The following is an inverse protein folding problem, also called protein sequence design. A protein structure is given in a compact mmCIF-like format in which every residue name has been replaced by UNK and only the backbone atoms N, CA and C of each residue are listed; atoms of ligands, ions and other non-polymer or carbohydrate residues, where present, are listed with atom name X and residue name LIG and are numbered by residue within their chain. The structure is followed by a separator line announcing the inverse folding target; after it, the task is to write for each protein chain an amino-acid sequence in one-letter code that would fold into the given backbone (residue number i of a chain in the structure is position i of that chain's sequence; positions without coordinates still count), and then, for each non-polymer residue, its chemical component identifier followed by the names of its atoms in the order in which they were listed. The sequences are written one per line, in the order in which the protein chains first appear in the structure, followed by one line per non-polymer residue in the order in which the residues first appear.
data_IF_567657740562
#
_entry.id   IF_567657740562
#
_cell.length_a   1.000
_cell.length_b   1.000
_cell.length_c   1.000
_cell.angle_alpha   90.00
_cell.angle_beta   90.00
_cell.angle_gamma   90.00
#
_symmetry.space_group_name_H-M   'P 1'
#
loop_
_entity.id
_entity.type
_entity.pdbx_description
1 polymer ?
#
# COMPACT_ATOMS: atom_id res chain seq x y z
N UNK A 1 -6.16 -38.66 -0.95
CA UNK A 1 -5.97 -37.55 -1.83
C UNK A 1 -4.46 -38.01 -1.68
N UNK A 2 -3.96 -37.08 -3.42
CA UNK A 2 -2.54 -37.67 -3.70
C UNK A 2 -1.77 -36.32 -3.23
N UNK A 3 -1.22 -36.21 -2.73
CA UNK A 3 -0.31 -34.90 -1.65
C UNK A 3 0.91 -34.79 -2.88
N UNK A 4 0.86 -35.41 -3.93
CA UNK A 4 2.61 -35.63 -4.61
C UNK A 4 2.49 -34.28 -5.11
N UNK A 5 2.37 -33.50 -5.74
CA UNK A 5 3.10 -32.20 -6.51
C UNK A 5 1.84 -30.67 -5.68
N UNK A 6 2.07 -30.89 -4.29
CA UNK A 6 1.33 -29.32 -3.96
C UNK A 6 2.24 -28.22 -3.29
N UNK A 7 1.91 -27.36 -3.40
CA UNK A 7 2.43 -26.37 -2.46
C UNK A 7 1.89 -25.36 -1.76
N UNK A 8 1.99 -25.74 -0.78
CA UNK A 8 1.51 -25.32 0.89
C UNK A 8 1.81 -23.81 1.07
N UNK A 9 1.21 -22.90 1.29
CA UNK A 9 1.95 -21.53 1.53
C UNK A 9 1.24 -20.84 2.86
N UNK A 10 2.08 -20.46 3.41
CA UNK A 10 1.34 -19.74 4.65
C UNK A 10 2.08 -18.33 5.01
N UNK A 11 1.15 -17.13 5.31
CA UNK A 11 1.61 -15.81 5.40
C UNK A 11 1.23 -15.67 6.87
N UNK A 12 2.40 -15.01 7.72
CA UNK A 12 2.27 -14.88 8.74
C UNK A 12 1.80 -13.32 9.64
N UNK A 13 0.31 -13.42 10.42
CA UNK A 13 0.05 -12.39 10.18
C UNK A 13 -0.43 -12.15 11.74
N UNK A 14 -0.16 -10.59 12.23
CA UNK A 14 -1.05 -10.35 13.62
C UNK A 14 -2.79 -10.18 12.79
N UNK A 15 -3.51 -11.07 14.01
CA UNK A 15 -4.85 -10.55 13.76
C UNK A 15 -5.46 -11.08 15.10
N UNK A 16 -6.73 -10.50 15.53
CA UNK A 16 -8.00 -10.95 16.74
C UNK A 16 -9.20 -11.70 16.49
N UNK A 17 -8.58 -12.58 15.13
CA UNK A 17 -9.81 -13.48 14.68
C UNK A 17 -9.30 -14.64 15.19
N UNK A 18 -10.11 -15.35 16.07
CA UNK A 18 -10.22 -17.02 16.70
C UNK A 18 -10.31 -18.10 16.27
N UNK A 19 -11.34 -17.63 14.69
CA UNK A 19 -12.17 -19.02 14.25
C UNK A 19 -10.78 -19.18 12.54
N UNK A 20 -11.40 -19.98 11.76
CA UNK A 20 -10.48 -19.82 10.77
C UNK A 20 -11.63 -19.90 9.42
N UNK A 21 -11.36 -18.56 9.15
CA UNK A 21 -12.07 -17.94 7.58
C UNK A 21 -11.81 -17.96 6.74
N UNK A 22 -12.32 -18.52 5.23
CA UNK A 22 -11.96 -18.61 4.24
C UNK A 22 -12.37 -17.24 3.42
N UNK A 23 -11.11 -16.54 2.58
CA UNK A 23 -10.58 -15.32 2.47
C UNK A 23 -10.95 -15.57 1.18
N UNK A 24 -10.16 -16.15 0.24
CA UNK A 24 -10.96 -16.58 -1.12
C UNK A 24 -11.12 -17.85 -1.60
N UNK A 25 -11.89 -18.80 -2.17
CA UNK A 25 -11.83 -20.07 -2.20
C UNK A 25 -10.83 -21.13 -1.23
N UNK A 26 -9.65 -21.72 -2.05
CA UNK A 26 -9.00 -22.42 -0.64
C UNK A 26 -8.04 -21.57 0.03
N UNK A 27 -7.99 -20.31 -0.37
CA UNK A 27 -7.50 -19.41 0.97
C UNK A 27 -8.08 -19.18 2.48
N UNK A 28 -7.29 -19.45 3.08
CA UNK A 28 -7.94 -19.60 4.63
C UNK A 28 -6.79 -18.34 5.67
N UNK A 29 -7.52 -17.80 5.70
CA UNK A 29 -7.14 -17.18 7.76
C UNK A 29 -7.33 -17.94 8.64
N UNK A 30 -6.21 -18.48 9.64
CA UNK A 30 -6.58 -19.68 10.58
C UNK A 30 -5.80 -19.08 12.01
N UNK A 31 -5.92 -19.55 12.82
CA UNK A 31 -5.08 -19.04 13.84
C UNK A 31 -3.82 -20.01 13.84
N UNK A 32 -2.22 -19.67 14.74
CA UNK A 32 -0.89 -20.19 14.06
C UNK A 32 -1.36 -21.15 15.49
N UNK A 33 -1.33 -22.68 15.52
CA UNK A 33 -1.03 -23.68 16.11
C UNK A 33 0.88 -24.27 16.62
N UNK A 34 0.75 -24.51 17.83
CA UNK A 34 1.91 -24.89 18.30
C UNK A 34 2.74 -25.41 17.22
N UNK A 35 2.40 -26.42 17.30
CA UNK A 35 3.14 -27.65 16.29
C UNK A 35 3.63 -26.75 14.59
N UNK A 36 2.96 -25.35 13.97
CA UNK A 36 3.47 -24.85 13.31
C UNK A 36 4.74 -24.38 13.90
N UNK A 37 4.74 -23.72 14.55
CA UNK A 37 6.04 -23.09 15.93
C UNK A 37 7.73 -24.26 15.71
N UNK A 38 7.18 -25.01 15.92
CA UNK A 38 8.17 -26.42 16.03
C UNK A 38 8.67 -26.76 14.59
N UNK A 39 7.50 -27.01 13.77
CA UNK A 39 7.66 -27.36 12.75
C UNK A 39 8.67 -26.30 11.82
N UNK A 40 8.64 -24.89 11.66
CA UNK A 40 9.37 -24.32 11.07
C UNK A 40 11.02 -23.96 11.56
N UNK A 41 10.93 -24.22 12.86
CA UNK A 41 12.07 -24.15 14.47
C UNK A 41 13.11 -25.34 13.20
N UNK A 42 12.67 -26.33 13.01
CA UNK A 42 13.41 -27.78 12.98
C UNK A 42 13.65 -27.82 11.05
N UNK A 43 13.35 -26.90 10.03
CA UNK A 43 13.23 -27.03 8.83
C UNK A 43 14.12 -26.22 8.03
N UNK A 44 14.22 -24.78 9.13
CA UNK A 44 15.41 -23.51 8.63
C UNK A 44 16.51 -23.42 8.45
N UNK A 45 17.26 -23.48 7.81
CA UNK A 45 19.20 -23.66 8.23
C UNK A 45 19.33 -22.98 9.04
N UNK A 46 19.85 -23.46 10.51
CA UNK A 46 19.97 -22.37 11.90
C UNK A 46 21.04 -21.43 11.06
N UNK A 47 21.62 -21.14 10.05
CA UNK A 47 23.25 -20.20 9.93
C UNK A 47 22.25 -18.33 9.71
N UNK A 48 21.33 -18.89 8.55
CA UNK A 48 21.10 -17.24 8.20
C UNK A 48 19.77 -16.61 8.67
N UNK A 49 18.87 -17.47 9.13
CA UNK A 49 16.98 -17.21 9.16
C UNK A 49 16.99 -17.57 10.74
N UNK A 50 17.67 -18.31 11.57
CA UNK A 50 17.15 -18.48 12.81
C UNK A 50 16.63 -17.59 13.39
N UNK A 51 17.34 -16.21 13.84
CA UNK A 51 17.16 -15.37 14.38
C UNK A 51 15.87 -14.37 14.63
N UNK A 52 15.80 -13.70 13.32
CA UNK A 52 14.53 -13.25 13.10
C UNK A 52 13.67 -13.18 12.95
N UNK A 53 13.30 -15.00 12.11
CA UNK A 53 12.19 -15.89 12.07
C UNK A 53 11.59 -16.49 13.63
N UNK A 54 12.64 -16.32 14.40
CA UNK A 54 12.37 -17.50 15.67
C UNK A 54 11.71 -16.50 16.40
N UNK A 55 12.38 -14.61 16.38
CA UNK A 55 11.65 -14.01 17.19
C UNK A 55 9.89 -13.19 16.52
N UNK A 56 9.89 -13.40 15.07
CA UNK A 56 8.93 -12.43 14.77
C UNK A 56 7.55 -13.86 14.43
N UNK A 57 7.86 -14.78 14.09
CA UNK A 57 7.61 -15.88 14.34
C UNK A 57 6.69 -16.35 15.07
N UNK A 58 7.42 -16.34 16.38
CA UNK A 58 6.63 -16.18 17.85
C UNK A 58 5.78 -15.33 18.15
N UNK A 59 5.31 -14.13 17.43
CA UNK A 59 4.76 -13.36 17.83
C UNK A 59 3.50 -13.33 16.54
N UNK A 60 3.81 -14.08 16.02
CA UNK A 60 2.39 -13.96 14.52
C UNK A 60 1.53 -15.17 15.15
N UNK A 61 0.10 -14.78 15.60
CA UNK A 61 -1.01 -15.56 16.42
C UNK A 61 -1.63 -16.48 15.40
N UNK A 62 -1.63 -15.99 13.64
CA UNK A 62 -2.17 -16.09 12.61
C UNK A 62 -1.39 -16.65 11.31
N UNK A 63 -2.29 -17.30 10.45
CA UNK A 63 -1.58 -17.55 9.16
C UNK A 63 -2.37 -17.48 8.42
N UNK A 64 -2.23 -16.93 6.85
CA UNK A 64 -3.05 -16.95 5.56
C UNK A 64 -2.39 -18.42 4.92
N UNK A 65 -3.43 -19.20 4.92
CA UNK A 65 -2.68 -20.70 4.56
C UNK A 65 -3.83 -20.92 2.88
N UNK A 66 -3.11 -21.67 2.17
CA UNK A 66 -3.46 -22.32 0.93
C UNK A 66 -2.57 -23.24 0.20
N UNK A 67 -3.12 -24.12 -1.07
CA UNK A 67 -2.72 -25.37 -1.51
C UNK A 67 -2.50 -24.53 -2.98
N UNK A 68 -1.47 -24.80 -3.53
CA UNK A 68 -1.64 -24.59 -5.43
C UNK A 68 -0.73 -25.96 -6.08
N UNK A 69 -1.26 -25.98 -7.33
CA UNK A 69 -0.87 -27.17 -8.14
C UNK A 69 0.36 -26.40 -8.53
N UNK A 70 0.87 -25.38 -9.04
CA UNK A 70 1.89 -24.79 -10.02
C UNK A 70 2.46 -23.43 -8.99
N UNK A 71 4.00 -23.17 -9.08
CA UNK A 71 4.74 -22.36 -8.80
C UNK A 71 4.05 -20.99 -8.86
N UNK A 72 3.86 -20.39 -10.19
CA UNK A 72 3.94 -19.50 -10.67
C UNK A 72 2.08 -19.08 -9.87
N UNK A 73 1.09 -19.76 -9.95
CA UNK A 73 0.11 -19.96 -9.00
C UNK A 73 0.16 -19.59 -7.83
N UNK A 74 1.29 -20.16 -7.30
CA UNK A 74 1.51 -19.99 -5.61
C UNK A 74 1.88 -18.49 -5.53
N UNK A 75 2.68 -18.48 -6.36
CA UNK A 75 3.74 -16.92 -6.08
C UNK A 75 2.71 -15.54 -6.46
N UNK A 76 1.55 -15.80 -7.58
CA UNK A 76 0.47 -14.58 -7.56
C UNK A 76 -0.24 -14.67 -6.39
N UNK A 77 -0.84 -15.51 -5.80
CA UNK A 77 -1.29 -15.76 -4.40
C UNK A 77 -0.56 -14.85 -3.26
N UNK A 78 0.86 -15.54 -3.16
CA UNK A 78 1.42 -14.54 -2.09
C UNK A 78 1.61 -12.97 -2.78
N UNK A 79 1.79 -12.54 -3.56
CA UNK A 79 1.76 -11.11 -3.98
C UNK A 79 0.61 -10.80 -4.15
N UNK A 80 -0.33 -11.34 -4.40
CA UNK A 80 -1.88 -10.36 -4.12
C UNK A 80 -2.48 -10.16 -2.52
N UNK A 81 -1.97 -11.12 -1.66
CA UNK A 81 -2.22 -11.39 -0.01
C UNK A 81 -1.03 -10.30 -0.10
N UNK A 82 0.06 -10.18 0.14
CA UNK A 82 0.63 -9.11 0.35
C UNK A 82 0.29 -7.94 0.12
N UNK A 83 0.04 -7.65 -1.09
CA UNK A 83 -0.88 -5.86 -1.83
C UNK A 83 -1.78 -6.05 -1.05
N UNK A 84 -2.75 -6.85 -1.10
CA UNK A 84 -4.08 -6.73 -0.11
C UNK A 84 -3.97 -6.31 1.08
N UNK A 85 -2.89 -6.71 2.03
CA UNK A 85 -2.88 -6.51 3.56
C UNK A 85 -2.48 -4.72 3.36
N UNK A 86 -1.71 -4.94 2.73
CA UNK A 86 -0.62 -3.52 2.77
C UNK A 86 -1.84 -2.64 2.15
N UNK A 87 -2.30 -2.92 1.35
CA UNK A 87 -3.36 -1.71 0.84
C UNK A 87 -4.65 -1.61 2.06
N UNK A 88 -5.05 -2.41 2.55
CA UNK A 88 -6.41 -2.26 3.60
C UNK A 88 -5.83 -1.33 4.81
N UNK A 89 -4.56 -2.10 5.73
CA UNK A 89 -3.88 -1.15 6.50
C UNK A 89 -2.30 -1.14 6.13
N UNK A 90 -2.61 0.38 6.06
CA UNK A 90 -0.99 0.81 6.13
C UNK A 90 0.04 0.22 7.32
N UNK A 91 1.13 -0.49 7.13
CA UNK A 91 2.22 -1.27 7.86
C UNK A 91 2.91 -2.11 7.23
N UNK A 92 4.46 -2.48 7.86
CA UNK A 92 5.06 -3.54 7.23
C UNK A 92 4.40 -4.79 7.22
N UNK A 93 4.26 -5.33 6.14
CA UNK A 93 3.71 -6.54 6.58
C UNK A 93 4.23 -7.54 7.13
N UNK A 94 3.60 -8.73 7.48
CA UNK A 94 4.62 -9.69 9.10
C UNK A 94 4.99 -10.77 7.62
N UNK A 95 6.12 -11.31 8.57
CA UNK A 95 7.14 -12.11 7.96
C UNK A 95 5.96 -13.39 6.77
N UNK A 96 6.53 -12.87 5.67
CA UNK A 96 5.87 -14.51 4.92
C UNK A 96 7.02 -15.53 4.83
N UNK A 97 6.62 -16.84 4.98
CA UNK A 97 6.83 -18.26 5.26
C UNK A 97 6.05 -19.43 3.74
N UNK A 98 7.23 -18.90 2.29
CA UNK A 98 5.95 -19.89 1.99
C UNK A 98 7.06 -21.40 1.50
N UNK A 99 6.72 -22.72 2.30
CA UNK A 99 7.48 -23.99 2.74
C UNK A 99 7.06 -24.86 1.42
N UNK A 100 7.86 -24.78 0.43
CA UNK A 100 7.65 -25.84 -0.63
C UNK A 100 7.68 -27.10 -0.55
N UNK A 101 6.84 -27.80 -0.47
CA UNK A 101 6.59 -29.25 -0.70
C UNK A 101 6.86 -30.13 -1.79
N UNK A 102 8.44 -30.74 -2.30
CA UNK A 102 8.66 -31.73 -3.53
C UNK A 102 8.80 -32.75 -2.96
N UNK A 103 8.03 -33.76 -2.44
CA UNK A 103 7.86 -35.33 -2.30
C UNK A 103 9.03 -35.93 -0.74
N UNK A 104 9.14 -36.69 -0.35
CA UNK A 104 9.04 -37.13 0.92
C UNK A 104 10.79 -37.13 1.08
N UNK A 105 11.51 -36.09 0.19
CA UNK A 105 13.18 -36.41 0.42
C UNK A 105 13.67 -35.36 -0.35
N UNK A 106 13.89 -34.49 -0.92
CA UNK A 106 14.21 -33.23 -1.83
C UNK A 106 13.87 -31.83 -1.61
N UNK A 107 14.76 -31.11 -0.96
CA UNK A 107 14.22 -29.38 -0.87
C UNK A 107 13.16 -28.85 -0.49
N UNK A 108 12.98 -28.68 0.96
CA UNK A 108 12.24 -27.44 1.32
C UNK A 108 12.95 -26.15 0.94
N UNK A 109 12.59 -25.44 -0.16
CA UNK A 109 12.58 -24.27 -0.16
C UNK A 109 12.10 -23.38 0.45
N UNK A 110 12.71 -22.43 1.48
CA UNK A 110 11.86 -21.45 2.03
C UNK A 110 11.89 -20.45 1.50
N UNK A 111 11.12 -19.91 0.53
CA UNK A 111 11.43 -18.75 -0.11
C UNK A 111 10.73 -17.59 1.01
N UNK A 112 11.60 -16.92 1.78
CA UNK A 112 11.33 -15.83 2.35
C UNK A 112 10.75 -14.29 1.78
N UNK A 113 10.27 -13.63 2.30
CA UNK A 113 9.82 -12.63 1.53
C UNK A 113 9.58 -11.85 2.56
N UNK A 114 11.02 -11.17 3.09
CA UNK A 114 10.39 -9.95 4.14
C UNK A 114 10.57 -10.29 5.48
N UNK A 115 11.20 -9.35 6.33
CA UNK A 115 11.45 -8.91 7.34
C UNK A 115 12.75 -8.31 8.01
N UNK A 116 12.32 -7.08 8.40
CA UNK A 116 12.83 -6.19 9.26
C UNK A 116 12.59 -5.67 10.55
N UNK A 117 12.53 -5.86 11.51
CA UNK A 117 11.56 -5.28 12.48
C UNK A 117 11.51 -3.81 13.15
N UNK A 118 12.28 -3.06 12.19
CA UNK A 118 12.47 -1.50 12.35
C UNK A 118 12.32 -0.72 11.10
N UNK A 119 11.12 -0.95 10.89
CA UNK A 119 11.10 0.07 9.47
C UNK A 119 10.47 1.22 9.81
N UNK A 120 11.27 2.29 9.44
CA UNK A 120 11.26 3.61 9.06
C UNK A 120 9.88 4.33 10.11
N UNK A 121 9.53 4.00 11.23
CA UNK A 121 8.18 3.99 11.48
C UNK A 121 7.07 3.41 11.02
N UNK A 122 6.88 2.36 10.06
CA UNK A 122 5.43 2.02 10.25
C UNK A 122 5.44 0.49 11.40
N UNK A 123 3.98 0.17 12.12
CA UNK A 123 3.80 -0.93 12.86
C UNK A 123 3.65 -1.78 11.68
N UNK A 124 3.38 -3.52 12.62
CA UNK A 124 3.07 -4.72 12.28
C UNK A 124 1.89 -4.21 11.32
N UNK A 125 1.61 -4.83 10.03
CA UNK A 125 0.16 -5.38 9.66
C UNK A 125 -0.74 -6.07 10.70
N UNK A 126 -1.74 -5.81 10.78
CA UNK A 126 -2.63 -5.95 11.61
C UNK A 126 -4.19 -6.18 11.20
N UNK A 127 -4.65 -7.33 10.72
CA UNK A 127 -5.55 -7.61 9.78
C UNK A 127 -6.87 -8.31 11.34
N UNK A 128 -8.32 -7.36 11.22
CA UNK A 128 -8.99 -7.51 11.96
C UNK A 128 -10.29 -8.09 11.28
N UNK A 129 -11.41 -8.41 12.18
CA UNK A 129 -12.51 -8.89 12.01
C UNK A 129 -13.14 -8.24 10.70
N UNK A 130 -13.39 -6.66 11.61
CA UNK A 130 -13.66 -5.33 10.52
C UNK A 130 -13.07 -5.49 8.94
N UNK A 131 -11.98 -5.75 8.98
CA UNK A 131 -11.07 -5.60 7.70
C UNK A 131 -11.30 -6.87 6.61
N UNK A 132 -11.82 -8.29 7.51
CA UNK A 132 -12.43 -9.09 6.26
C UNK A 132 -13.09 -9.14 4.86
N UNK A 133 -14.23 -8.24 5.44
CA UNK A 133 -15.00 -8.17 4.07
C UNK A 133 -14.50 -6.95 3.12
N UNK A 134 -13.50 -6.13 3.45
CA UNK A 134 -12.61 -5.43 2.42
C UNK A 134 -11.65 -6.32 2.11
N UNK A 135 -11.01 -7.34 2.58
CA UNK A 135 -10.00 -8.45 2.66
C UNK A 135 -10.35 -9.02 0.73
N UNK A 136 -11.27 -10.01 1.27
CA UNK A 136 -11.81 -10.73 0.90
C UNK A 136 -12.26 -9.77 -0.80
N UNK A 137 -12.81 -8.68 -0.77
CA UNK A 137 -12.84 -7.65 -2.31
C UNK A 137 -11.68 -7.54 -2.91
N UNK A 138 -11.21 -6.80 -2.07
CA UNK A 138 -9.59 -6.19 -2.88
C UNK A 138 -8.34 -7.54 -3.26
N UNK A 139 -8.43 -8.83 -2.35
CA UNK A 139 -8.24 -9.94 -3.21
C UNK A 139 -8.50 -10.71 -4.21
N UNK A 140 -9.57 -10.47 -4.28
CA UNK A 140 -10.47 -11.21 -5.67
C UNK A 140 -10.30 -10.65 -6.47
N UNK A 141 -10.07 -9.11 -6.55
CA UNK A 141 -9.65 -8.77 -7.52
C UNK A 141 -8.44 -8.44 -8.06
N UNK A 142 -7.57 -8.48 -7.18
CA UNK A 142 -5.74 -8.73 -6.96
C UNK A 142 -6.18 -10.24 -7.49
N UNK A 143 -6.56 -11.12 -7.37
CA UNK A 143 -6.42 -12.27 -8.44
C UNK A 143 -6.70 -12.91 -9.83
N UNK A 144 -8.09 -11.68 -9.70
CA UNK A 144 -8.41 -12.06 -11.36
C UNK A 144 -8.22 -10.95 -12.28
N UNK A 145 -7.38 -9.85 -12.05
CA UNK A 145 -6.88 -8.60 -12.45
C UNK A 145 -5.88 -9.27 -13.53
N UNK A 146 -5.72 -8.56 -14.72
CA UNK A 146 -4.76 -8.57 -15.88
C UNK A 146 -4.14 -7.45 -16.09
N UNK A 147 -4.38 -6.65 -15.39
CA UNK A 147 -4.37 -4.89 -15.54
C UNK A 147 -2.62 -4.84 -15.46
N UNK A 148 -2.02 -4.87 -16.03
CA UNK A 148 -0.08 -4.69 -16.31
C UNK A 148 0.09 -2.80 -15.46
N UNK A 149 -0.78 -1.81 -15.55
CA UNK A 149 -0.91 -1.05 -14.71
C UNK A 149 -1.06 -0.95 -13.34
N UNK A 150 -1.92 -1.89 -12.92
CA UNK A 150 -2.12 -2.40 -11.46
C UNK A 150 -0.83 -3.30 -10.75
N UNK A 151 -0.79 -3.81 -11.80
CA UNK A 151 0.20 -5.28 -11.73
C UNK A 151 1.83 -4.19 -10.96
N UNK A 152 2.43 -3.28 -11.76
CA UNK A 152 3.33 -2.36 -11.87
C UNK A 152 3.06 -1.73 -10.35
N UNK A 153 2.17 -1.09 -10.27
CA UNK A 153 1.55 0.09 -9.32
C UNK A 153 1.71 -1.29 -8.01
N UNK A 154 1.38 -2.14 -8.10
CA UNK A 154 1.65 -3.02 -6.58
C UNK A 154 2.49 -3.42 -6.32
N UNK A 155 3.65 -3.90 -7.18
CA UNK A 155 4.86 -3.92 -7.17
C UNK A 155 5.45 -3.47 -6.61
N UNK A 156 6.13 -1.81 -7.16
CA UNK A 156 5.92 -1.12 -6.47
C UNK A 156 5.53 -0.52 -4.82
N UNK A 157 4.58 -0.32 -4.72
CA UNK A 157 3.66 0.05 -3.66
C UNK A 157 4.66 -1.19 -2.42
N UNK A 158 4.56 -2.20 -2.92
CA UNK A 158 4.67 -3.57 -2.12
C UNK A 158 6.11 -3.43 -1.58
N UNK A 159 6.78 -3.39 -2.81
CA UNK A 159 8.50 -3.31 -2.81
C UNK A 159 9.16 -2.11 -2.18
N UNK A 160 8.56 -0.76 -2.20
CA UNK A 160 8.67 0.11 -1.66
C UNK A 160 8.09 0.59 -0.12
N UNK A 161 7.03 -0.99 0.52
CA UNK A 161 6.49 -1.03 2.05
C UNK A 161 7.23 -1.96 2.70
N UNK A 162 8.00 -2.95 1.53
CA UNK A 162 8.96 -3.39 1.88
C UNK A 162 10.42 -2.94 2.60
N UNK A 163 11.00 -3.86 3.67
CA UNK A 163 12.72 -3.33 3.86
C UNK A 163 13.77 -3.87 3.05
N UNK A 164 13.58 -4.26 2.16
CA UNK A 164 14.59 -4.28 1.12
C UNK A 164 14.33 -3.27 0.36
N UNK A 165 13.85 -2.09 0.64
CA UNK A 165 14.40 -0.75 -0.08
C UNK A 165 15.20 0.03 0.81
N UNK A 166 16.55 -0.25 0.20
CA UNK A 166 17.63 0.49 1.47
C UNK A 166 17.56 2.02 1.58
N UNK A 167 17.04 2.46 0.67
CA UNK A 167 17.01 4.43 0.05
C UNK A 167 15.86 5.35 1.03
N UNK A 168 15.21 5.96 1.51
CA UNK A 168 14.11 6.12 1.96
C UNK A 168 13.69 7.24 0.89
N UNK A 169 14.85 8.37 0.00
CA UNK A 169 14.26 9.23 -1.16
C UNK A 169 13.80 7.91 -1.97
N UNK A 170 14.73 7.11 -2.75
CA UNK A 170 14.38 6.49 -3.38
C UNK A 170 13.23 5.56 -3.29
N UNK A 171 12.49 4.74 -2.11
CA UNK A 171 11.05 4.90 -1.77
C UNK A 171 10.48 5.95 -2.19
N UNK A 172 10.66 7.21 -1.90
CA UNK A 172 9.85 8.44 -1.87
C UNK A 172 9.35 8.44 -3.65
N UNK A 173 10.58 8.24 -4.23
CA UNK A 173 10.61 8.65 -5.44
C UNK A 173 9.14 8.04 -6.23
N UNK A 174 9.80 6.72 -5.99
CA UNK A 174 8.68 5.72 -6.09
C UNK A 174 7.36 5.39 -6.40
N UNK A 175 6.88 5.50 -4.88
CA UNK A 175 5.39 6.32 -4.22
C UNK A 175 5.40 7.87 -5.12
N UNK A 176 5.78 8.29 -5.19
CA UNK A 176 5.84 9.51 -6.14
C UNK A 176 5.05 8.86 -7.67
N UNK A 177 5.78 8.63 -8.29
CA UNK A 177 5.71 7.82 -9.81
C UNK A 177 4.71 6.96 -9.84
N UNK A 178 4.01 6.38 -8.78
CA UNK A 178 2.86 5.63 -8.80
C UNK A 178 1.67 7.10 -8.42
N UNK A 179 1.60 8.23 -8.16
CA UNK A 179 0.99 9.13 -8.24
C UNK A 179 0.69 9.74 -9.69
N UNK A 180 2.23 10.11 -10.04
CA UNK A 180 2.02 10.46 -11.78
C UNK A 180 1.64 10.00 -12.71
N UNK A 181 1.89 8.06 -12.19
CA UNK A 181 1.41 6.88 -13.34
C UNK A 181 -0.82 6.94 -13.52
N UNK A 182 -0.96 7.55 -11.91
CA UNK A 182 -2.45 7.77 -11.69
C UNK A 182 -2.86 8.92 -12.11
N UNK A 183 -2.43 10.10 -11.98
CA UNK A 183 -3.03 11.42 -11.99
C UNK A 183 -2.72 12.41 -12.85
N UNK A 184 -1.61 11.89 -13.87
CA UNK A 184 -1.22 12.50 -14.73
C UNK A 184 -1.39 12.17 -16.32
N UNK A 185 -1.79 12.84 -17.26
CA UNK A 185 -2.02 12.82 -18.61
C UNK A 185 -1.18 13.04 -19.27
N UNK A 186 -0.96 11.89 -20.49
CA UNK A 186 0.30 12.20 -21.44
C UNK A 186 0.10 13.59 -22.37
N UNK A 187 1.15 14.31 -22.20
CA UNK A 187 1.53 15.11 -22.92
C UNK A 187 1.07 16.73 -21.94
N UNK A 188 1.15 16.72 -20.72
CA UNK A 188 0.84 17.72 -19.96
C UNK A 188 2.22 18.24 -19.40
N UNK A 189 2.35 19.07 -20.53
CA UNK A 189 3.80 19.57 -20.08
C UNK A 189 4.10 20.84 -19.60
N UNK A 190 3.15 21.29 -18.85
CA UNK A 190 3.25 22.50 -17.80
C UNK A 190 2.21 22.27 -16.42
N UNK A 191 2.76 22.47 -15.41
CA UNK A 191 2.37 22.50 -14.09
C UNK A 191 2.12 21.21 -13.66
N UNK A 192 2.92 19.85 -13.75
CA UNK A 192 2.53 18.49 -12.98
C UNK A 192 2.31 18.92 -11.62
N UNK A 193 3.05 19.56 -10.85
CA UNK A 193 2.94 19.68 -9.72
C UNK A 193 2.06 20.38 -9.45
N UNK A 194 1.18 21.15 -9.66
CA UNK A 194 -0.66 21.71 -9.53
C UNK A 194 -1.35 20.78 -9.90
N UNK A 195 -1.02 20.36 -11.17
CA UNK A 195 -2.41 19.03 -11.34
C UNK A 195 -2.31 18.12 -10.52
N UNK A 196 -0.92 16.96 -10.18
CA UNK A 196 -1.07 16.36 -8.95
C UNK A 196 -1.39 16.44 -8.03
N UNK A 197 -1.63 17.94 -7.80
CA UNK A 197 -1.74 18.01 -5.86
C UNK A 197 -3.59 18.57 -6.06
N UNK A 198 -3.85 19.41 -7.11
CA UNK A 198 -5.37 19.49 -7.68
C UNK A 198 -6.13 18.07 -7.57
N UNK A 199 -5.99 17.03 -8.23
CA UNK A 199 -6.30 15.80 -8.40
C UNK A 199 -6.47 15.26 -7.59
N UNK A 200 -5.53 15.11 -6.62
CA UNK A 200 -5.63 14.28 -5.15
C UNK A 200 -6.20 14.67 -4.38
N UNK A 201 -6.59 16.20 -3.82
CA UNK A 201 -6.51 16.79 -3.57
C UNK A 201 -8.63 16.73 -3.66
N UNK A 202 -8.88 16.95 -4.72
CA UNK A 202 -9.73 16.73 -5.48
C UNK A 202 -10.55 15.75 -4.99
N UNK A 203 -9.95 14.47 -5.23
CA UNK A 203 -10.53 13.43 -4.87
C UNK A 203 -10.89 12.98 -3.63
N UNK A 204 -9.64 12.90 -2.94
CA UNK A 204 -9.83 12.80 -1.26
C UNK A 204 -10.65 13.85 -0.47
N UNK A 205 -11.24 15.09 -1.08
CA UNK A 205 -12.12 15.89 -0.41
C UNK A 205 -13.88 14.92 -0.53
N UNK A 206 -13.98 13.85 -1.14
CA UNK A 206 -15.36 13.90 -2.25
C UNK A 206 -16.27 12.84 -1.27
N UNK A 207 -15.07 12.01 -0.54
CA UNK A 207 -16.16 10.96 0.39
C UNK A 207 -16.19 10.62 1.94
N UNK A 208 -16.32 12.29 2.74
CA UNK A 208 -15.92 11.82 4.24
C UNK A 208 -15.11 10.66 4.39
N UNK A 209 -14.14 10.53 3.48
CA UNK A 209 -12.81 9.51 3.54
C UNK A 209 -11.75 10.22 4.80
N UNK A 210 -12.19 10.38 5.92
CA UNK A 210 -11.17 10.73 6.73
C UNK A 210 -10.21 9.65 6.71
N UNK A 211 -9.02 10.52 5.73
CA UNK A 211 -7.71 9.99 5.59
C UNK A 211 -7.04 10.58 6.76
N UNK A 212 -6.40 9.87 8.06
CA UNK A 212 -5.48 10.43 8.56
C UNK A 212 -4.09 10.21 8.31
N UNK A 213 -3.32 10.99 7.43
CA UNK A 213 -1.79 11.31 7.12
C UNK A 213 -1.57 12.43 7.93
N UNK A 214 -0.36 12.72 8.45
CA UNK A 214 0.06 13.79 9.35
C UNK A 214 -0.53 15.43 9.02
N UNK A 215 -0.78 15.05 7.61
CA UNK A 215 -1.15 16.21 6.87
C UNK A 215 -2.08 16.54 6.81
N UNK A 216 -2.80 16.65 8.09
CA UNK A 216 -4.30 17.27 8.93
C UNK A 216 -4.50 18.53 8.34
N UNK A 217 -5.12 18.75 7.59
CA UNK A 217 -5.59 19.88 6.43
C UNK A 217 -7.60 20.01 6.97
N UNK A 218 -7.86 20.36 7.44
CA UNK A 218 -9.37 20.28 7.51
C UNK A 218 -9.83 20.82 6.59
N UNK A 219 -9.08 21.48 5.26
CA UNK A 219 -9.98 22.09 3.95
C UNK A 219 -8.42 21.48 3.03
N UNK A 220 -8.96 20.92 1.52
CA UNK A 220 -8.26 21.10 0.64
C UNK A 220 -7.19 21.95 -0.16
N UNK A 221 -7.13 23.06 0.43
CA UNK A 221 -5.89 24.47 0.09
C UNK A 221 -4.83 23.58 0.99
N UNK A 222 -4.93 23.50 2.40
CA UNK A 222 -3.75 22.93 2.80
C UNK A 222 -3.51 21.43 2.65
N UNK A 223 -4.40 20.41 2.43
CA UNK A 223 -4.03 19.23 1.86
C UNK A 223 -3.19 19.01 0.44
N UNK A 224 -3.83 20.13 -0.96
CA UNK A 224 -3.00 20.23 -1.93
C UNK A 224 -2.02 20.55 -1.46
N UNK A 225 -1.13 21.95 -0.82
CA UNK A 225 -0.20 22.44 -1.20
C UNK A 225 0.42 21.53 0.11
N UNK A 226 0.12 20.45 0.60
CA UNK A 226 0.82 19.65 1.43
C UNK A 226 1.47 18.31 0.11
N UNK A 227 0.88 18.45 -0.75
CA UNK A 227 0.98 17.53 -1.91
C UNK A 227 1.76 18.20 -2.59
N UNK A 228 1.61 19.44 -2.76
CA UNK A 228 2.74 20.61 -3.57
C UNK A 228 4.21 20.29 -2.90
N UNK A 229 3.92 20.45 -1.30
CA UNK A 229 5.26 20.06 -1.06
C UNK A 229 6.01 18.90 -0.87
N UNK A 230 5.44 17.88 -1.15
CA UNK A 230 5.93 16.38 -1.46
C UNK A 230 6.65 16.38 -2.88
N UNK A 231 6.16 17.44 -3.98
CA UNK A 231 6.47 17.46 -5.09
C UNK A 231 7.56 17.63 -5.59
N UNK A 232 7.55 19.05 -4.57
CA UNK A 232 9.10 19.91 -4.36
C UNK A 232 9.78 19.12 -3.69
N UNK A 233 9.90 18.03 -2.70
CA UNK A 233 10.91 17.19 -1.85
C UNK A 233 11.03 16.11 -3.28
N UNK A 234 10.29 15.48 -3.70
CA UNK A 234 10.70 15.14 -5.13
C UNK A 234 11.63 15.07 -5.49
N UNK A 235 11.13 16.51 -6.38
CA UNK A 235 12.03 17.46 -7.64
C UNK A 235 13.74 17.51 -7.18
N UNK A 236 13.96 18.13 -5.93
CA UNK A 236 15.21 17.92 -5.03
C UNK A 236 15.87 16.83 -5.53
N UNK A 237 15.36 15.60 -4.68
CA UNK A 237 15.81 14.33 -4.60
C UNK A 237 16.20 14.00 -5.74
N UNK A 238 15.35 14.24 -7.26
CA UNK A 238 15.54 13.56 -8.68
C UNK A 238 16.62 14.26 -9.23
N UNK A 239 16.97 15.31 -8.49
CA UNK A 239 17.89 16.20 -9.68
C UNK A 239 19.26 16.39 -8.38
N UNK A 240 19.56 16.57 -7.31
CA UNK A 240 20.45 16.44 -6.36
C UNK A 240 20.78 15.59 -5.65
N UNK A 241 20.01 14.12 -5.62
CA UNK A 241 19.84 12.67 -4.88
C UNK A 241 19.69 12.49 -3.54
N UNK A 242 19.29 13.79 -3.13
CA UNK A 242 18.92 14.63 -1.73
C UNK A 242 18.38 15.79 -1.50
N UNK A 243 17.55 15.95 -0.12
CA UNK A 243 16.81 16.70 -0.04
C UNK A 243 16.53 16.89 1.76
N UNK A 244 17.71 18.69 2.06
CA UNK A 244 17.80 18.08 3.63
C UNK A 244 16.54 18.96 4.37
N UNK A 245 15.38 19.17 3.59
CA UNK A 245 13.96 19.22 4.16
C UNK A 245 13.61 17.50 4.04
N UNK A 246 13.88 16.53 3.37
CA UNK A 246 13.40 15.35 3.53
C UNK A 246 13.03 14.28 5.02
N UNK A 247 11.66 13.98 5.58
CA UNK A 247 11.63 14.07 7.16
C UNK A 247 10.84 12.42 6.73
N UNK A 248 11.19 11.46 7.83
CA UNK A 248 10.26 10.39 8.03
C UNK A 248 8.97 10.19 7.90
N UNK A 249 8.34 11.63 8.64
CA UNK A 249 6.81 12.08 7.89
C UNK A 249 6.31 11.99 6.60
N UNK A 250 7.15 12.87 5.88
CA UNK A 250 6.86 12.61 4.20
C UNK A 250 7.00 11.70 3.13
N UNK A 251 7.50 10.45 3.99
CA UNK A 251 7.67 9.08 3.10
C UNK A 251 6.20 8.28 3.96
N UNK A 252 5.72 8.29 5.07
CA UNK A 252 4.65 8.34 5.96
C UNK A 252 3.54 8.41 4.89
N UNK A 253 3.38 10.02 4.56
CA UNK A 253 2.38 10.55 4.01
C UNK A 253 2.40 10.10 2.55
N UNK A 254 3.71 10.18 1.82
CA UNK A 254 3.41 9.72 0.91
C UNK A 254 2.47 8.37 0.33
N UNK A 255 3.57 7.22 1.38
CA UNK A 255 2.73 6.01 1.54
C UNK A 255 1.55 5.63 1.39
N UNK A 256 1.00 6.74 2.32
CA UNK A 256 -0.67 6.31 2.63
C UNK A 256 -1.02 7.08 1.06
N UNK A 257 -1.23 8.18 0.56
CA UNK A 257 -1.73 9.18 -0.75
C UNK A 257 -1.26 7.85 -1.52
N UNK A 258 -0.46 7.27 -1.53
CA UNK A 258 -0.32 6.17 -2.48
C UNK A 258 -1.22 4.94 -2.35
N UNK A 259 -0.88 4.56 -1.06
CA UNK A 259 -1.98 3.42 -0.69
C UNK A 259 -3.47 3.72 -1.07
N UNK A 260 -3.90 4.61 -0.99
CA UNK A 260 -5.35 5.21 -0.75
C UNK A 260 -5.71 5.09 -2.52
N UNK A 261 -4.66 5.88 -3.47
CA UNK A 261 -5.19 6.01 -4.69
C UNK A 261 -5.07 5.14 -5.72
N UNK A 262 -4.40 3.72 -5.15
CA UNK A 262 -4.08 2.23 -5.41
C UNK A 262 -5.39 1.95 -5.61
N UNK A 263 -5.86 2.06 -4.06
CA UNK A 263 -7.15 1.31 -3.38
C UNK A 263 -8.74 1.96 -4.10
N UNK A 264 -8.58 3.25 -4.70
CA UNK A 264 -9.12 3.70 -5.39
C UNK A 264 -9.45 3.14 -7.17
N UNK A 265 -8.13 3.24 -7.41
CA UNK A 265 -7.91 2.38 -8.99
C UNK A 265 -8.17 1.07 -8.69
N UNK A 266 -8.01 0.63 -8.01
CA UNK A 266 -8.88 -0.81 -7.80
C UNK A 266 -10.62 -1.22 -7.97
N UNK A 267 -11.25 0.11 -7.04
CA UNK A 267 -12.44 -0.29 -7.02
C UNK A 267 -13.00 0.25 -7.89
N UNK A 268 -12.76 1.74 -8.48
CA UNK A 268 -13.22 2.42 -9.25
C UNK A 268 -12.06 3.02 -10.53
N UNK A 269 -11.84 2.42 -11.42
CA UNK A 269 -10.54 2.96 -12.12
C UNK A 269 -11.13 3.64 -13.39
N UNK A 270 -12.50 4.13 -13.25
CA UNK A 270 -12.87 5.17 -14.13
C UNK A 270 -13.16 6.31 -13.59
N UNK A 271 -12.56 6.78 -12.38
CA UNK A 271 -12.33 7.61 -11.50
C UNK A 271 -10.95 8.55 -12.20
N UNK A 272 -10.05 7.46 -12.52
CA UNK A 272 -8.74 7.99 -12.86
C UNK A 272 -8.94 8.34 -14.84
N UNK A 273 -10.01 8.08 -15.06
CA UNK A 273 -9.86 8.37 -16.64
C UNK A 273 -9.84 9.72 -17.02
N UNK A 274 -9.85 10.37 -18.22
CA UNK A 274 -9.15 11.61 -18.65
C UNK A 274 -10.30 12.69 -18.20
N UNK A 275 -11.61 12.19 -18.56
CA UNK A 275 -12.47 13.46 -18.25
C UNK A 275 -12.60 13.52 -16.72
N UNK A 276 -12.59 12.25 -15.88
CA UNK A 276 -12.65 12.59 -14.50
C UNK A 276 -11.68 13.39 -13.81
N UNK A 277 -10.01 12.84 -14.38
CA UNK A 277 -9.28 13.91 -14.28
C UNK A 277 -9.41 15.28 -14.38
N UNK A 278 -9.40 15.25 -15.57
CA UNK A 278 -10.19 17.17 -15.61
C UNK A 278 -11.43 17.92 -14.52
N UNK A 279 -12.35 17.07 -14.59
CA UNK A 279 -13.37 17.15 -13.51
C UNK A 279 -12.81 17.76 -11.86
N UNK A 280 -11.71 16.48 -11.50
CA UNK A 280 -10.87 16.79 -9.92
C UNK A 280 -10.67 18.23 -10.30
N UNK A 281 -9.28 18.50 -11.12
CA UNK A 281 -8.92 19.71 -11.50
C UNK A 281 -10.00 21.26 -11.16
N UNK A 282 -11.06 20.86 -11.83
CA UNK A 282 -11.90 22.29 -12.09
C UNK A 282 -12.72 22.07 -10.84
N UNK A 283 -13.03 21.00 -10.02
CA UNK A 283 -14.00 21.46 -9.06
C UNK A 283 -13.59 22.44 -8.38
N UNK A 284 -12.21 22.48 -7.98
CA UNK A 284 -11.33 23.31 -7.27
C UNK A 284 -11.43 25.14 -7.27
N UNK A 285 -11.23 25.23 -9.00
CA UNK A 285 -11.11 26.37 -9.50
C UNK A 285 -12.31 27.10 -9.20
N UNK A 286 -13.66 26.51 -9.30
CA UNK A 286 -14.40 26.67 -9.20
C UNK A 286 -15.06 27.16 -7.52
N UNK A 287 -14.58 26.43 -6.18
CA UNK A 287 -14.93 26.21 -5.04
C UNK A 287 -13.96 27.88 -4.75
N UNK A 288 -12.61 27.90 -5.35
CA UNK A 288 -11.95 29.32 -5.49
C UNK A 288 -12.55 30.55 -6.03
N UNK A 289 -13.30 30.32 -7.05
CA UNK A 289 -14.56 31.44 -7.68
C UNK A 289 -15.57 32.27 -6.98
N UNK A 290 -16.09 31.07 -6.46
CA UNK A 290 -17.42 31.41 -5.54
C UNK A 290 -16.81 31.93 -4.02
N UNK A 291 -15.47 31.60 -3.60
CA UNK A 291 -15.11 32.59 -2.06
C UNK A 291 -14.63 33.54 -2.76
N UNK A 292 -13.94 34.42 -3.71
CA UNK A 292 -13.94 35.76 -4.22
C UNK A 292 -15.31 36.41 -4.70
N UNK A 293 -16.30 35.84 -5.15
CA UNK A 293 -17.67 36.47 -5.44
C UNK A 293 -18.07 36.66 -4.26
N UNK A 294 -18.28 35.79 -3.36
CA UNK A 294 -18.77 36.28 -1.86
C UNK A 294 -17.31 36.73 -0.84
N UNK A 295 -16.24 37.49 -1.40
CA UNK A 295 -15.80 38.45 -0.85
C UNK A 295 -15.49 39.77 -1.15
N UNK A 296 -16.28 40.03 -1.90
CA UNK A 296 -16.99 41.12 -2.88
C UNK A 296 -17.97 41.93 -2.46
N UNK A 297 -18.37 41.37 -1.40
CA UNK A 297 -19.38 41.82 -0.59
C UNK A 297 -19.15 42.27 1.12
N UNK A 298 -17.87 43.16 1.23
CA UNK A 298 -17.80 43.60 1.91
C UNK A 298 -17.63 45.07 1.81
N UNK A 299 -18.59 46.22 2.62
CA UNK A 299 -18.75 46.88 2.43
C UNK A 299 -17.47 48.32 2.37
N UNK A 300 -16.73 49.06 1.34
CA UNK A 300 -16.46 50.13 1.38
C UNK A 300 -15.19 50.37 2.06
N UNK A 301 -14.07 50.95 1.27
CA UNK A 301 -12.90 51.93 1.81
C UNK A 301 -13.54 52.87 2.45
N UNK A 302 -13.53 53.82 3.59
CA UNK A 302 -13.49 54.86 3.69
C UNK A 302 -12.43 55.67 3.51
N UNK A 303 -12.59 56.50 2.01
CA UNK A 303 -11.46 57.81 1.85
C UNK A 303 -11.91 58.77 2.79
N UNK A 304 -10.68 58.71 3.75
CA UNK A 304 -10.68 60.16 4.20
C UNK A 304 -10.04 61.27 3.49
N UNK A 305 -10.32 62.24 3.02
CA UNK A 305 -9.52 63.60 2.85
C UNK A 305 -9.53 64.39 4.23
#
# INVERSE_FOLDING_TARGET
MDWENQYHSAICINSDINEEIEIYEDIFLKPTEKEDHEYVQQKIDPIYIAEICTREIKNCKHKIVFTSSDSNEATKYINSINAAIRLIKLGSSGILFTVHFKNDNESTIIKYVESSQYYYGFPYSEINYSDIPRLKQILKILIEDNNNKLDFMRFKYVFNTSGHANFPESRFVDLMTILEMLYTLPNEENGIKAILSNRIAGLFQKEGVIIKPSLYADNSEEFSEGVKQLYNIRSKIVHNGKNDNFKPENLVNITEIARLSILEYIINPNVFSPENLKKLFNKRNKSKNLRCLNAESCPSRKIYN
#
